data_IF_830754528711
#
_entry.id   IF_830754528711
#
_cell.length_a   1.000
_cell.length_b   1.000
_cell.length_c   1.000
_cell.angle_alpha   90.00
_cell.angle_beta   90.00
_cell.angle_gamma   90.00
#
_symmetry.space_group_name_H-M   'P 1'
#
loop_
_entity.id
_entity.type
_entity.pdbx_description
1 polymer ?
#
# COMPACT_ATOMS: atom_id res chain seq x y z
N UNK A 1 19.55 2.90 -1.32
CA UNK A 1 20.02 4.11 -1.01
C UNK A 1 20.62 4.62 -2.76
N UNK A 2 21.72 4.18 -3.42
CA UNK A 2 22.12 4.08 -4.34
C UNK A 2 21.13 4.78 -5.80
N UNK A 3 20.05 4.24 -5.89
CA UNK A 3 19.23 4.87 -7.01
C UNK A 3 18.99 6.11 -6.52
N UNK A 4 18.74 6.62 -5.19
CA UNK A 4 18.36 7.65 -4.70
C UNK A 4 19.89 8.30 -5.10
N UNK A 5 20.64 8.44 -4.75
CA UNK A 5 22.19 8.80 -4.88
C UNK A 5 22.22 9.16 -6.49
N UNK A 6 22.21 8.52 -7.31
CA UNK A 6 22.02 8.76 -9.10
C UNK A 6 21.37 9.56 -9.18
N UNK A 7 20.23 9.93 -8.57
CA UNK A 7 19.19 10.63 -9.03
C UNK A 7 19.38 12.21 -8.75
N UNK A 8 20.61 12.61 -7.74
CA UNK A 8 21.28 13.37 -7.11
C UNK A 8 22.19 13.26 -8.28
N UNK A 9 22.54 13.30 -9.00
CA UNK A 9 23.70 13.70 -9.85
C UNK A 9 25.10 12.32 -9.31
N UNK A 10 24.98 11.35 -8.25
CA UNK A 10 26.33 10.82 -7.70
C UNK A 10 25.82 9.30 -7.65
N UNK A 11 27.08 8.85 -8.58
CA UNK A 11 27.37 7.60 -9.27
C UNK A 11 28.34 6.68 -7.99
N UNK A 12 27.90 5.48 -6.71
CA UNK A 12 28.97 4.80 -6.59
C UNK A 12 28.60 3.47 -6.21
N UNK A 13 29.41 2.67 -5.53
CA UNK A 13 29.22 1.31 -5.62
C UNK A 13 28.82 1.25 -4.79
N UNK A 14 27.67 -0.10 -4.40
CA UNK A 14 27.21 -1.10 -3.31
C UNK A 14 28.26 -0.94 -2.45
N UNK A 15 29.30 -1.66 -2.26
CA UNK A 15 30.18 -1.80 -1.55
C UNK A 15 30.67 -0.28 -1.05
N UNK A 16 30.80 0.95 -1.62
CA UNK A 16 31.11 2.23 -1.37
C UNK A 16 30.06 2.40 -0.46
N UNK A 17 28.71 2.69 -0.47
CA UNK A 17 27.35 3.23 0.19
C UNK A 17 27.85 2.70 0.98
N UNK A 18 27.59 1.11 1.09
CA UNK A 18 27.29 0.32 2.19
C UNK A 18 28.02 0.83 3.46
N UNK A 19 29.67 1.28 2.67
CA UNK A 19 30.54 1.67 4.20
C UNK A 19 30.20 3.02 4.67
N UNK A 20 29.52 3.94 3.89
CA UNK A 20 29.03 5.21 4.23
C UNK A 20 27.88 5.19 5.43
N UNK A 21 27.11 4.08 5.24
CA UNK A 21 25.95 3.98 5.85
C UNK A 21 25.95 3.00 7.08
N UNK A 22 26.91 2.20 6.92
CA UNK A 22 27.16 1.18 7.97
C UNK A 22 28.06 1.29 8.88
N UNK A 23 29.48 1.97 8.60
CA UNK A 23 30.52 2.19 9.25
C UNK A 23 30.72 3.40 9.48
N UNK A 24 30.30 4.33 8.72
CA UNK A 24 30.36 5.96 9.07
C UNK A 24 29.53 6.72 9.16
N UNK A 25 28.58 6.57 9.25
CA UNK A 25 27.16 7.23 9.50
C UNK A 25 26.16 6.53 10.63
N UNK A 26 26.91 4.88 10.83
CA UNK A 26 26.14 3.88 11.88
C UNK A 26 24.38 4.10 11.27
N UNK A 27 24.44 4.14 10.19
CA UNK A 27 23.09 4.19 9.61
C UNK A 27 22.62 2.13 9.46
N UNK A 28 21.78 1.82 9.96
CA UNK A 28 21.09 0.51 9.50
C UNK A 28 19.70 0.16 9.26
N UNK A 29 19.68 -0.83 8.18
CA UNK A 29 17.96 -1.02 8.16
C UNK A 29 17.16 -1.65 9.45
N UNK A 30 16.40 -0.88 9.76
CA UNK A 30 15.10 -0.83 10.90
C UNK A 30 14.29 -2.75 10.56
N UNK A 31 15.12 -4.00 10.66
CA UNK A 31 14.42 -4.92 10.41
C UNK A 31 12.92 -5.53 11.32
N UNK A 32 11.87 -5.47 10.21
CA UNK A 32 10.46 -6.04 11.33
C UNK A 32 11.18 -7.66 11.62
N UNK A 33 10.15 -7.60 12.59
CA UNK A 33 10.14 -9.36 13.32
C UNK A 33 9.44 -9.49 12.58
N UNK A 34 9.75 -10.67 12.82
CA UNK A 34 9.05 -12.23 11.88
C UNK A 34 7.77 -12.03 12.68
N UNK A 35 6.45 -12.51 11.60
CA UNK A 35 5.16 -12.17 12.09
C UNK A 35 4.62 -13.49 12.53
N UNK A 36 4.52 -13.95 13.76
CA UNK A 36 3.29 -14.90 14.31
C UNK A 36 2.67 -15.84 13.49
N UNK A 37 2.66 -17.24 13.40
CA UNK A 37 1.99 -18.26 12.58
C UNK A 37 0.82 -18.04 12.71
N UNK A 38 -0.18 -17.53 11.34
CA UNK A 38 -1.31 -16.96 11.01
C UNK A 38 -2.61 -18.60 11.33
N UNK A 39 -3.28 -18.66 12.12
CA UNK A 39 -4.28 -19.67 12.11
C UNK A 39 -5.56 -19.37 11.00
N UNK A 40 -5.66 -19.79 10.07
CA UNK A 40 -6.36 -20.01 8.96
C UNK A 40 -8.17 -19.76 9.66
N UNK A 41 -8.67 -19.16 9.86
CA UNK A 41 -10.22 -18.81 9.42
C UNK A 41 -10.94 -19.62 8.62
N UNK A 42 -12.43 -20.18 8.90
CA UNK A 42 -13.30 -19.96 7.53
C UNK A 42 -13.49 -18.92 6.48
N UNK A 43 -13.18 -18.85 5.47
CA UNK A 43 -13.17 -18.04 4.33
C UNK A 43 -14.28 -18.31 3.87
N UNK A 44 -15.25 -17.09 3.75
CA UNK A 44 -16.53 -16.83 2.86
C UNK A 44 -16.08 -16.46 1.78
N UNK A 45 -15.53 -17.44 0.26
CA UNK A 45 -15.55 -16.79 -0.98
C UNK A 45 -16.98 -16.08 -1.54
N UNK A 46 -16.70 -14.87 -1.65
CA UNK A 46 -18.15 -14.07 -2.49
C UNK A 46 -17.71 -13.68 -3.85
N UNK A 47 -16.56 -12.98 -3.81
CA UNK A 47 -16.13 -12.78 -5.11
C UNK A 47 -15.00 -14.06 -5.94
N UNK A 48 -14.91 -13.82 -7.23
CA UNK A 48 -13.75 -14.38 -7.88
C UNK A 48 -12.48 -13.65 -8.08
N UNK A 49 -11.42 -14.57 -8.14
CA UNK A 49 -10.14 -14.23 -8.08
C UNK A 49 -9.65 -13.62 -9.69
N UNK A 50 -9.78 -12.37 -10.07
CA UNK A 50 -10.20 -12.05 -11.45
C UNK A 50 -8.89 -11.52 -12.10
N UNK A 51 -7.47 -11.13 -11.06
CA UNK A 51 -5.86 -11.01 -11.09
C UNK A 51 -5.43 -11.80 -11.53
N UNK A 52 -5.65 -13.48 -10.52
CA UNK A 52 -4.99 -14.63 -11.40
C UNK A 52 -3.15 -14.45 -11.06
N UNK A 53 -2.67 -13.13 -10.06
CA UNK A 53 -1.46 -13.26 -9.90
C UNK A 53 -0.82 -12.19 -11.16
N UNK A 54 -1.75 -11.89 -11.93
CA UNK A 54 -1.14 -11.15 -13.28
C UNK A 54 -1.20 -9.51 -12.57
N UNK A 55 0.08 -9.02 -11.93
CA UNK A 55 0.35 -7.82 -11.46
C UNK A 55 0.75 -6.53 -12.55
N UNK A 56 0.79 -7.30 -13.61
CA UNK A 56 1.15 -6.30 -14.95
C UNK A 56 -0.36 -5.87 -15.48
N UNK A 57 -0.59 -4.64 -15.64
CA UNK A 57 -1.97 -4.18 -15.68
C UNK A 57 -0.58 -2.64 -16.92
N UNK A 58 -1.74 -2.87 -18.52
CA UNK A 58 -1.22 -2.01 -19.38
C UNK A 58 -1.29 -0.53 -19.28
N UNK A 59 -2.37 0.12 -18.78
CA UNK A 59 -2.94 1.44 -18.52
C UNK A 59 -3.16 1.46 -17.10
N UNK A 60 -3.32 2.65 -16.69
CA UNK A 60 -3.66 3.18 -15.25
C UNK A 60 -4.78 3.45 -15.36
N UNK A 61 -5.92 2.68 -14.16
CA UNK A 61 -7.13 3.00 -13.45
C UNK A 61 -7.60 1.55 -13.90
N UNK A 62 -7.37 0.62 -14.45
CA UNK A 62 -7.83 -0.28 -14.59
C UNK A 62 -8.05 -1.37 -13.58
N UNK A 63 -6.68 -1.61 -12.96
CA UNK A 63 -6.55 -2.69 -11.65
C UNK A 63 -6.43 -1.80 -10.42
N UNK A 64 -7.04 -2.11 -9.35
CA UNK A 64 -6.67 -1.07 -8.18
C UNK A 64 -6.32 -2.40 -7.20
N UNK A 65 -5.84 -2.36 -5.87
CA UNK A 65 -5.34 -3.34 -4.83
C UNK A 65 -5.86 -2.65 -4.05
N UNK A 66 -6.49 -3.31 -3.13
CA UNK A 66 -6.65 -2.68 -1.21
C UNK A 66 -6.67 -3.67 -0.40
N UNK A 67 -5.61 -3.12 0.71
CA UNK A 67 -5.53 -4.06 1.67
C UNK A 67 -5.69 -2.89 2.98
N UNK A 68 -5.53 -3.85 4.26
CA UNK A 68 -5.57 -3.02 5.42
C UNK A 68 -4.30 -3.42 6.47
N UNK A 69 -3.65 -2.23 6.77
CA UNK A 69 -2.54 -2.51 7.99
C UNK A 69 -2.42 -1.91 9.59
N UNK A 70 -2.17 -2.89 10.21
CA UNK A 70 -2.08 -2.28 11.80
C UNK A 70 -1.33 -1.17 11.92
N UNK A 71 -1.16 -0.25 13.04
CA UNK A 71 -0.33 0.78 13.43
C UNK A 71 -0.34 0.99 14.67
N UNK A 72 0.19 0.13 16.03
CA UNK A 72 0.36 0.12 17.08
C UNK A 72 0.84 1.55 17.89
N UNK A 73 0.41 2.28 18.50
CA UNK A 73 0.82 3.22 19.19
C UNK A 73 1.63 2.69 20.01
N UNK A 74 2.06 4.37 20.40
CA UNK A 74 3.28 4.34 21.83
C UNK A 74 2.29 3.87 23.18
N UNK A 75 0.96 4.47 23.08
CA UNK A 75 -0.10 3.94 24.61
C UNK A 75 -0.81 2.89 24.46
N UNK A 76 -0.15 2.09 23.71
CA UNK A 76 -0.56 0.52 23.10
C UNK A 76 -2.34 0.51 22.09
N UNK A 77 -2.68 1.77 21.87
CA UNK A 77 -3.67 1.21 21.21
C UNK A 77 -3.45 1.07 19.56
N UNK A 78 -4.50 0.62 18.85
CA UNK A 78 -4.00 0.74 17.82
C UNK A 78 -5.00 1.50 16.52
N UNK A 79 -4.23 1.80 15.85
CA UNK A 79 -4.77 2.42 14.67
C UNK A 79 -5.01 1.91 13.34
N UNK A 80 -5.75 2.26 12.50
CA UNK A 80 -5.76 1.28 11.15
C UNK A 80 -5.36 2.08 10.21
N UNK A 81 -5.32 1.56 8.99
CA UNK A 81 -4.65 2.29 7.64
C UNK A 81 -5.44 1.55 6.88
N UNK A 82 -6.07 1.71 6.07
CA UNK A 82 -6.67 1.08 4.21
C UNK A 82 -5.78 2.22 3.47
N UNK A 83 -5.47 1.16 2.14
CA UNK A 83 -4.51 1.80 1.19
C UNK A 83 -5.07 1.79 -0.09
N UNK A 84 -5.41 2.15 -1.30
CA UNK A 84 -5.26 1.84 -2.55
C UNK A 84 -4.49 2.00 -3.34
N UNK A 85 -3.81 1.42 -3.70
CA UNK A 85 -2.53 1.47 -5.10
C UNK A 85 -3.06 0.99 -6.63
N UNK A 86 -2.94 1.32 -7.32
CA UNK A 86 -2.42 1.49 -9.08
C UNK A 86 -2.05 0.22 -9.20
N UNK A 87 -2.64 -0.86 -9.92
CA UNK A 87 -0.97 -1.78 -10.09
C UNK A 87 -0.40 -1.26 -11.51
N UNK A 88 -0.78 -0.14 -12.32
CA UNK A 88 0.05 0.04 -13.35
C UNK A 88 1.08 0.71 -13.47
N UNK A 89 1.37 1.89 -12.04
CA UNK A 89 2.50 2.26 -11.62
C UNK A 89 3.12 2.64 -10.43
N UNK A 90 1.79 1.46 -9.53
CA UNK A 90 1.95 1.50 -8.18
C UNK A 90 1.95 3.09 -7.26
N UNK A 91 0.99 3.94 -8.03
CA UNK A 91 0.44 5.14 -7.40
C UNK A 91 0.02 5.09 -5.91
N UNK A 92 0.02 5.19 -5.10
CA UNK A 92 -0.54 4.81 -3.99
C UNK A 92 -1.56 6.17 -4.07
N UNK A 93 -2.80 6.02 -4.71
CA UNK A 93 -3.88 6.65 -5.26
C UNK A 93 -4.77 7.35 -3.70
N UNK A 94 -4.98 6.10 -3.05
CA UNK A 94 -6.14 6.55 -1.36
C UNK A 94 -5.26 6.25 -0.56
N UNK A 95 -5.29 6.54 0.84
CA UNK A 95 -4.29 5.79 2.23
C UNK A 95 -5.33 6.89 3.46
N UNK A 96 -6.01 6.10 3.94
CA UNK A 96 -6.99 6.81 5.03
C UNK A 96 -6.57 6.09 6.28
N UNK A 97 -6.43 6.59 7.30
CA UNK A 97 -6.57 6.56 8.72
C UNK A 97 -8.01 6.24 9.62
N UNK A 98 -8.11 5.27 10.42
CA UNK A 98 -9.11 5.06 11.22
C UNK A 98 -8.33 4.56 12.46
N UNK A 99 -9.41 4.68 13.09
CA UNK A 99 -9.95 4.34 15.02
C UNK A 99 -9.72 2.73 14.80
N UNK A 100 -10.67 2.08 13.71
CA UNK A 100 -11.20 1.02 13.86
C UNK A 100 -11.07 0.14 12.31
N UNK A 101 -10.87 -0.97 12.24
CA UNK A 101 -10.81 -2.05 11.27
C UNK A 101 -12.27 -2.29 10.65
N UNK A 102 -12.97 -1.46 9.72
CA UNK A 102 -14.42 -1.45 9.56
C UNK A 102 -15.04 -1.56 8.36
N UNK A 103 -16.02 -1.16 7.96
CA UNK A 103 -16.38 -0.88 6.54
C UNK A 103 -16.36 0.49 5.81
N UNK A 104 -16.73 1.09 6.66
CA UNK A 104 -16.22 2.42 6.50
C UNK A 104 -15.34 3.13 6.00
N UNK A 105 -14.39 2.64 6.87
CA UNK A 105 -12.49 2.97 6.14
C UNK A 105 -12.72 1.97 5.20
N UNK A 106 -12.63 1.31 4.48
CA UNK A 106 -12.63 0.89 3.18
C UNK A 106 -13.94 1.76 2.38
N UNK A 107 -14.86 2.10 2.48
CA UNK A 107 -15.85 3.16 1.99
C UNK A 107 -14.86 4.41 1.52
N UNK A 108 -14.52 5.21 2.73
CA UNK A 108 -13.82 6.13 2.69
C UNK A 108 -12.58 5.75 1.89
N UNK A 109 -11.65 4.96 2.06
CA UNK A 109 -10.59 4.91 0.93
C UNK A 109 -10.78 4.88 -0.15
N UNK A 110 -11.86 3.71 -0.70
CA UNK A 110 -12.56 4.07 -1.85
C UNK A 110 -13.24 4.97 -2.62
N UNK A 111 -13.72 5.88 -1.76
CA UNK A 111 -14.46 7.35 -2.14
C UNK A 111 -13.05 7.98 -2.63
N UNK A 112 -12.11 8.49 -1.69
CA UNK A 112 -10.91 8.76 -1.85
C UNK A 112 -10.47 8.72 -2.93
N UNK A 113 -10.15 7.61 -3.28
CA UNK A 113 -9.70 6.89 -4.42
C UNK A 113 -10.91 7.20 -6.07
N UNK A 114 -11.80 7.06 -5.99
CA UNK A 114 -12.89 7.69 -6.91
C UNK A 114 -12.70 9.17 -7.29
N UNK A 115 -12.94 9.84 -6.41
CA UNK A 115 -12.88 11.46 -6.20
C UNK A 115 -11.70 11.88 -7.06
N UNK A 116 -10.54 11.35 -6.53
CA UNK A 116 -9.15 11.72 -7.18
C UNK A 116 -8.72 11.20 -9.03
N UNK A 117 -9.20 10.21 -8.90
CA UNK A 117 -9.19 9.62 -10.57
C UNK A 117 -10.23 9.21 -11.27
N UNK A 118 -10.01 9.54 -12.85
CA UNK A 118 -10.47 9.53 -13.99
C UNK A 118 -11.11 7.97 -14.16
N UNK A 119 -12.29 6.94 -13.96
CA UNK A 119 -12.23 5.42 -14.09
C UNK A 119 -13.67 5.34 -14.54
N UNK A 120 -13.02 4.83 -16.36
CA UNK A 120 -14.71 4.58 -16.66
C UNK A 120 -15.04 3.10 -16.15
N UNK A 121 -14.47 2.10 -15.77
CA UNK A 121 -14.71 0.84 -14.95
C UNK A 121 -13.07 0.69 -14.26
N UNK A 122 -13.34 0.08 -12.99
CA UNK A 122 -12.00 -0.39 -12.24
C UNK A 122 -12.52 -1.67 -12.09
N UNK A 123 -11.20 -2.69 -11.60
CA UNK A 123 -11.52 -4.24 -11.06
C UNK A 123 -10.77 -3.42 -9.49
N UNK A 124 -11.38 -3.69 -8.61
CA UNK A 124 -10.59 -3.72 -6.86
C UNK A 124 -10.16 -4.84 -6.39
N UNK A 125 -9.52 -5.38 -6.10
CA UNK A 125 -8.75 -6.41 -5.72
C UNK A 125 -8.12 -6.40 -4.41
N UNK A 126 -9.12 -7.34 -3.74
CA UNK A 126 -8.70 -7.30 -2.25
C UNK A 126 -8.35 -8.75 -1.32
N UNK A 127 -7.89 -8.81 -0.12
CA UNK A 127 -8.60 -9.67 0.47
C UNK A 127 -10.22 -10.25 0.73
N UNK A 128 -9.95 -11.64 1.62
CA UNK A 128 -11.28 -12.25 1.87
C UNK A 128 -11.91 -11.53 3.23
N UNK A 129 -11.55 -10.36 3.54
CA UNK A 129 -11.72 -9.56 4.82
C UNK A 129 -13.01 -9.29 4.74
N UNK A 130 -13.26 -9.38 5.93
CA UNK A 130 -14.89 -9.25 6.43
C UNK A 130 -15.81 -7.98 5.87
N UNK A 131 -14.62 -6.61 5.69
CA UNK A 131 -15.15 -5.41 5.61
C UNK A 131 -15.43 -5.75 3.88
N UNK A 132 -14.33 -5.92 3.36
CA UNK A 132 -14.72 -5.87 1.56
C UNK A 132 -15.99 -7.08 1.19
N UNK A 133 -16.01 -8.14 2.18
CA UNK A 133 -17.47 -8.75 1.90
C UNK A 133 -18.60 -8.01 2.63
N UNK A 134 -18.56 -7.29 3.01
CA UNK A 134 -19.80 -6.54 3.65
C UNK A 134 -21.06 -6.52 2.65
N UNK A 135 -22.46 -6.33 3.11
CA UNK A 135 -23.22 -5.64 2.05
C UNK A 135 -23.50 -4.91 1.94
N UNK A 136 -23.13 -3.71 2.46
CA UNK A 136 -22.64 -2.37 2.34
C UNK A 136 -21.55 -1.69 1.42
N UNK A 137 -20.03 -2.53 1.46
CA UNK A 137 -19.53 -2.43 0.68
C UNK A 137 -19.16 -2.81 -0.93
N UNK A 138 -20.31 -3.93 -0.57
CA UNK A 138 -20.53 -4.22 -1.82
C UNK A 138 -21.31 -3.66 -2.89
N UNK A 139 -22.92 -3.29 -2.29
CA UNK A 139 -23.43 -2.17 -2.21
C UNK A 139 -22.47 -0.94 -3.22
N UNK A 140 -21.76 -0.65 -2.49
CA UNK A 140 -21.18 0.72 -2.74
C UNK A 140 -19.90 0.39 -4.11
N UNK A 141 -19.71 -0.34 -3.68
CA UNK A 141 -18.45 -1.05 -5.10
C UNK A 141 -19.65 -1.31 -6.30
N UNK A 142 -20.85 -1.89 -6.38
CA UNK A 142 -21.68 -1.82 -7.38
C UNK A 142 -22.30 -0.23 -7.66
N UNK A 143 -22.81 0.55 -7.24
CA UNK A 143 -23.20 2.03 -7.34
C UNK A 143 -21.78 2.95 -7.88
N UNK A 144 -20.43 2.33 -7.92
CA UNK A 144 -19.41 3.47 -8.08
C UNK A 144 -18.73 2.55 -9.39
N UNK A 145 -19.47 1.22 -10.13
CA UNK A 145 -19.35 1.21 -11.43
C UNK A 145 -17.47 -0.30 -11.02
N UNK A 146 -17.58 -0.01 -10.13
CA UNK A 146 -16.36 -0.88 -9.29
C UNK A 146 -15.99 -2.74 -9.06
N UNK A 147 -15.60 -3.62 -10.48
CA UNK A 147 -15.75 -5.12 -10.03
C UNK A 147 -14.81 -5.35 -9.17
N UNK A 148 -15.46 -5.66 -8.06
CA UNK A 148 -14.76 -6.48 -6.65
C UNK A 148 -13.67 -7.90 -7.58
N UNK A 149 -12.56 -8.09 -6.63
CA UNK A 149 -12.20 -9.18 -6.92
C UNK A 149 -11.23 -9.80 -5.66
N UNK A 150 -11.18 -11.05 -5.66
CA UNK A 150 -10.58 -11.31 -4.30
C UNK A 150 -9.77 -12.37 -4.58
N UNK A 151 -8.14 -12.19 -3.63
CA UNK A 151 -7.39 -13.15 -3.26
C UNK A 151 -8.57 -14.73 -3.07
N UNK A 152 -7.77 -15.72 -3.15
CA UNK A 152 -8.02 -17.20 -2.87
C UNK A 152 -7.58 -17.13 -1.27
N UNK A 153 -8.64 -17.62 -0.65
CA UNK A 153 -8.08 -18.26 0.73
C UNK A 153 -6.83 -19.00 0.98
N UNK A 154 -6.19 -18.61 1.44
CA UNK A 154 -4.56 -19.06 2.05
C UNK A 154 -3.71 -19.17 0.75
N UNK A 155 -4.07 -17.97 0.05
CA UNK A 155 -3.06 -17.61 -1.18
C UNK A 155 -2.59 -16.12 -0.86
N UNK A 156 -1.47 -16.13 0.20
CA UNK A 156 -0.74 -15.05 -0.23
C UNK A 156 -0.32 -13.93 -0.96
N UNK A 157 0.20 -14.77 -1.94
CA UNK A 157 0.80 -14.44 -3.56
C UNK A 157 -0.50 -13.46 -4.27
N UNK A 158 -1.52 -13.78 -4.07
CA UNK A 158 -2.82 -13.33 -4.52
C UNK A 158 -2.51 -11.70 -4.25
N UNK A 159 -1.94 -11.07 -2.99
CA UNK A 159 -2.10 -9.85 -3.20
C UNK A 159 -0.83 -9.19 -2.72
N UNK A 160 0.63 -9.69 -3.49
CA UNK A 160 1.59 -9.49 -3.34
C UNK A 160 2.47 -7.82 -3.15
N UNK A 161 1.01 -7.66 -4.01
CA UNK A 161 1.53 -5.74 -4.57
C UNK A 161 0.65 -5.09 -3.34
N UNK A 162 0.47 -5.50 -2.53
CA UNK A 162 0.00 -4.51 -1.14
C UNK A 162 1.09 -5.25 -0.12
N UNK A 163 1.36 -6.42 -0.26
CA UNK A 163 2.01 -6.93 1.23
C UNK A 163 3.70 -6.18 0.86
N UNK A 164 3.89 -5.50 -0.69
CA UNK A 164 5.30 -5.13 -0.98
C UNK A 164 4.84 -3.84 -0.71
N UNK A 165 4.05 -2.97 -0.91
CA UNK A 165 3.42 -1.33 -0.56
C UNK A 165 3.67 -1.77 0.99
N UNK A 166 2.98 -2.41 1.78
CA UNK A 166 2.60 -1.89 3.55
C UNK A 166 4.12 -2.61 3.52
N UNK A 167 5.26 -3.37 3.65
CA UNK A 167 6.50 -3.24 4.24
C UNK A 167 7.35 -2.29 3.65
N UNK A 168 6.83 -1.73 2.48
CA UNK A 168 8.02 -0.26 2.52
C UNK A 168 7.50 0.85 3.45
N UNK A 169 5.90 0.96 3.65
CA UNK A 169 5.26 1.60 4.62
C UNK A 169 5.69 1.79 5.63
N UNK A 170 5.66 0.56 6.16
CA UNK A 170 6.28 0.15 7.28
C UNK A 170 7.73 0.30 7.72
N UNK A 171 8.47 -0.12 6.71
CA UNK A 171 10.16 -0.20 6.70
C UNK A 171 10.57 1.62 6.60
N UNK A 172 9.88 2.15 6.10
CA UNK A 172 10.40 3.40 5.19
C UNK A 172 9.41 4.86 6.35
N UNK A 173 8.68 5.13 6.96
CA UNK A 173 7.72 5.77 7.64
C UNK A 173 7.37 5.20 8.62
N UNK A 174 6.32 4.08 9.19
CA UNK A 174 5.80 3.70 10.52
C UNK A 174 6.85 3.47 11.29
N UNK A 175 7.86 2.54 11.37
CA UNK A 175 9.33 2.23 12.22
C UNK A 175 9.56 3.15 12.41
N UNK A 176 10.00 4.37 12.08
CA UNK A 176 11.09 5.32 12.15
C UNK A 176 10.62 6.63 12.53
N UNK A 177 9.52 6.58 12.07
CA UNK A 177 8.79 7.77 13.02
C UNK A 177 8.20 7.79 14.02
N UNK A 178 7.94 8.64 15.48
CA UNK A 178 6.98 9.14 16.52
C UNK A 178 5.92 9.84 16.13
N UNK A 179 5.20 9.55 16.65
CA UNK A 179 3.68 10.12 16.45
C UNK A 179 2.57 10.17 18.43
N UNK A 180 2.61 11.81 18.01
CA UNK A 180 2.19 12.90 19.21
C UNK A 180 0.71 12.89 19.23
N UNK A 181 -0.13 12.49 18.38
CA UNK A 181 -1.20 12.40 18.31
C UNK A 181 -2.04 11.50 16.83
N UNK A 182 -3.16 11.52 17.26
CA UNK A 182 -3.24 10.59 15.91
C UNK A 182 -3.67 11.68 14.82
N UNK A 183 -3.93 12.68 15.01
CA UNK A 183 -3.71 13.69 13.82
C UNK A 183 -2.67 13.87 13.02
N UNK A 184 -1.62 14.22 13.92
CA UNK A 184 -0.23 13.76 13.76
C UNK A 184 -0.15 12.70 13.17
N UNK A 185 0.06 11.45 13.10
CA UNK A 185 -0.17 10.24 12.57
C UNK A 185 -0.90 10.41 11.00
N UNK A 186 -2.31 11.09 10.73
CA UNK A 186 -2.94 11.08 9.85
C UNK A 186 -1.94 12.03 8.34
N UNK A 187 -1.57 13.50 9.15
CA UNK A 187 -0.50 14.39 8.37
C UNK A 187 0.42 13.92 7.99
N UNK A 188 1.26 12.95 9.08
CA UNK A 188 2.54 12.15 8.42
C UNK A 188 2.21 11.25 7.12
N UNK A 189 0.83 10.57 7.50
CA UNK A 189 0.62 9.85 6.75
C UNK A 189 0.49 10.33 5.18
N UNK A 190 -0.31 11.10 5.31
CA UNK A 190 -0.35 12.07 4.12
C UNK A 190 0.83 12.57 3.43
N UNK A 191 2.11 12.90 4.21
CA UNK A 191 3.36 13.54 3.69
C UNK A 191 4.11 11.98 3.09
N UNK A 192 3.69 11.12 3.93
CA UNK A 192 4.49 9.83 3.46
C UNK A 192 4.30 9.23 1.86
N UNK A 193 2.95 9.31 2.05
CA UNK A 193 2.11 9.01 0.28
C UNK A 193 2.64 10.09 -0.42
N UNK A 194 2.62 11.07 -0.92
CA UNK A 194 3.17 12.32 -1.07
C UNK A 194 4.69 11.87 -1.57
N UNK A 195 5.37 11.66 -0.76
CA UNK A 195 7.12 10.93 -0.76
C UNK A 195 7.05 9.53 -1.66
N UNK A 196 6.33 8.96 -1.40
CA UNK A 196 6.07 7.64 -1.50
C UNK A 196 5.90 7.94 -3.66
N UNK A 197 4.48 8.56 -3.59
CA UNK A 197 4.51 8.85 -4.94
C UNK A 197 5.27 9.65 -5.88
N UNK A 198 6.20 10.74 -5.53
CA UNK A 198 6.96 11.65 -6.21
C UNK A 198 7.78 11.81 -6.03
N UNK A 199 8.61 11.46 -5.01
CA UNK A 199 10.08 10.96 -4.45
C UNK A 199 10.87 9.70 -4.61
N UNK A 200 9.84 8.84 -3.92
CA UNK A 200 10.74 7.44 -4.00
C UNK A 200 10.46 6.65 -5.73
N UNK A 201 11.98 6.23 -5.78
CA UNK A 201 12.37 5.42 -7.49
C UNK A 201 11.35 3.61 -6.43
N UNK A 202 10.74 3.50 -7.67
CA UNK A 202 10.00 2.32 -7.88
C UNK A 202 10.83 1.42 -8.91
N UNK A 203 11.32 -0.26 -8.27
CA UNK A 203 11.64 -0.88 -8.78
C UNK A 203 10.94 -1.28 -10.15
N UNK A 204 9.61 -1.20 -9.91
CA UNK A 204 8.94 -2.46 -11.11
C UNK A 204 8.38 -1.13 -12.14
N UNK A 205 9.17 0.36 -11.99
CA UNK A 205 8.79 1.09 -12.77
C UNK A 205 9.96 1.82 -13.31
N UNK A 206 11.22 0.52 -13.69
CA UNK A 206 12.26 1.08 -14.07
C UNK A 206 13.18 2.48 -12.83
N UNK A 207 12.82 2.11 -11.90
CA UNK A 207 13.42 3.01 -10.90
C UNK A 207 12.87 4.68 -11.54
N UNK A 208 11.91 4.38 -11.90
CA UNK A 208 10.64 5.75 -11.97
C UNK A 208 9.94 6.14 -10.91
N UNK A 209 9.68 7.22 -10.48
CA UNK A 209 8.62 7.16 -9.15
C UNK A 209 7.13 7.24 -9.97
N UNK A 210 6.35 6.70 -9.17
CA UNK A 210 5.42 6.16 -9.19
C UNK A 210 4.07 7.38 -10.65
N UNK A 211 4.43 8.87 -10.08
CA UNK A 211 4.05 9.52 -10.60
C UNK A 211 4.91 9.63 -11.87
N UNK A 212 6.01 9.54 -12.19
CA UNK A 212 6.86 9.25 -13.28
C UNK A 212 6.13 8.62 -14.20
N UNK A 213 6.36 7.27 -13.44
CA UNK A 213 5.71 6.34 -14.36
C UNK A 213 4.04 6.70 -14.76
N UNK A 214 3.04 7.20 -13.97
CA UNK A 214 1.94 7.60 -14.07
C UNK A 214 1.65 8.41 -15.44
N UNK A 215 2.44 9.33 -15.58
CA UNK A 215 2.60 10.51 -16.86
C UNK A 215 3.30 10.07 -18.11
N UNK A 216 4.33 9.10 -18.15
CA UNK A 216 5.07 8.53 -18.84
C UNK A 216 3.93 7.98 -20.37
#
# INVERSE_FOLDING_TARGET
>A
MRVFLKRYGYEFSNTTIHKYMNKELNLCAVIMRSKPGYKTGKKHKIFDNLLNQNFKVNCKNKVWCTDFTYMRQANGKFRYNCSIIDLYDRVAIASVNGDYINTQLAIDTLTQALEKEKYPSVILHSDQGVQYTSCEFVNFCKDNNVTQSMSKAGCPYDNAAMERFYNTFKSNFYNVASFTSAEAMDELTTKYINWYNYIRPHSYNNYLTPMEARYR
#
